data_IF_166108967760
#
_entry.id   IF_166108967760
#
_cell.length_a   1.000
_cell.length_b   1.000
_cell.length_c   1.000
_cell.angle_alpha   90.00
_cell.angle_beta   90.00
_cell.angle_gamma   90.00
#
_symmetry.space_group_name_H-M   'P 1'
#
loop_
_entity.id
_entity.type
_entity.pdbx_description
1 polymer ?
#
# COMPACT_ATOMS: atom_id res chain seq x y z
N UNK A 1 -12.96 -2.97 1.89
CA UNK A 1 -12.90 -1.80 2.74
C UNK A 1 -12.25 -0.82 1.55
N UNK A 2 -12.51 0.44 1.40
CA UNK A 2 -11.65 1.58 0.84
C UNK A 2 -10.98 2.28 2.16
N UNK A 3 -9.39 2.77 1.88
CA UNK A 3 -9.24 3.51 2.91
C UNK A 3 -9.36 4.75 2.33
N UNK A 4 -10.35 5.70 3.17
CA UNK A 4 -10.94 6.98 2.72
C UNK A 4 -9.91 7.93 3.68
N UNK A 5 -9.01 9.20 3.17
CA UNK A 5 -8.42 9.64 3.72
C UNK A 5 -9.38 10.80 4.74
N UNK A 6 -10.60 10.53 4.74
CA UNK A 6 -11.72 11.52 5.96
C UNK A 6 -11.45 10.66 7.33
N UNK A 7 -10.57 9.59 7.24
CA UNK A 7 -10.46 8.81 8.83
C UNK A 7 -9.44 9.74 9.17
N UNK A 8 -9.10 10.41 9.99
CA UNK A 8 -8.49 11.52 10.76
C UNK A 8 -7.42 10.70 11.09
N UNK A 9 -7.19 9.88 10.98
CA UNK A 9 -6.57 8.39 11.40
C UNK A 9 -5.33 7.39 11.13
N UNK A 10 -5.92 7.34 9.34
CA UNK A 10 -5.64 6.58 8.41
C UNK A 10 -3.79 6.59 8.33
N UNK A 11 -2.96 7.63 8.92
CA UNK A 11 -1.78 7.15 9.37
C UNK A 11 -1.27 5.83 9.98
N UNK A 12 -2.40 5.27 11.14
CA UNK A 12 -2.86 4.69 11.85
C UNK A 12 -2.45 2.94 11.41
N UNK A 13 -2.66 2.76 10.28
CA UNK A 13 -2.92 1.76 9.43
C UNK A 13 -1.13 1.31 8.45
N UNK A 14 -0.72 2.64 8.46
CA UNK A 14 1.00 2.03 7.82
C UNK A 14 1.63 2.16 9.25
N UNK A 15 2.59 1.05 8.79
CA UNK A 15 3.55 0.37 9.93
C UNK A 15 5.00 0.55 8.78
N UNK A 16 5.76 1.05 9.71
CA UNK A 16 7.28 0.81 9.12
C UNK A 16 7.47 2.08 8.39
N UNK A 17 6.53 3.08 8.83
CA UNK A 17 6.52 4.77 7.95
C UNK A 17 7.19 5.81 9.04
N UNK A 18 8.10 6.59 8.56
CA UNK A 18 8.78 7.71 9.25
C UNK A 18 6.95 8.41 9.58
N UNK A 19 6.86 9.03 8.55
CA UNK A 19 5.72 9.63 7.91
C UNK A 19 4.39 9.26 6.86
N UNK A 20 3.32 9.64 6.62
CA UNK A 20 2.39 9.61 6.06
C UNK A 20 2.01 11.11 5.28
N UNK A 21 2.84 11.60 4.46
CA UNK A 21 2.36 12.91 3.56
C UNK A 21 1.43 12.70 2.52
N UNK A 22 0.51 13.88 3.19
CA UNK A 22 -1.01 14.11 2.18
C UNK A 22 -0.18 15.38 1.19
N UNK A 23 -0.73 14.70 -0.27
CA UNK A 23 -0.11 15.31 -1.67
C UNK A 23 -1.23 16.22 -1.65
N UNK A 24 -0.57 17.42 -2.76
CA UNK A 24 -2.03 18.16 -2.74
C UNK A 24 -3.82 17.90 -3.51
N UNK A 25 -3.29 16.79 -4.32
CA UNK A 25 -4.65 16.37 -4.87
C UNK A 25 -5.34 15.34 -4.17
N UNK A 26 -4.64 15.08 -2.63
CA UNK A 26 -5.19 14.86 -1.30
C UNK A 26 -4.86 12.79 -1.45
N UNK A 27 -3.48 12.63 -2.40
CA UNK A 27 -3.18 11.43 -2.73
C UNK A 27 -1.97 11.06 -1.13
N UNK A 28 -2.07 10.16 -0.10
CA UNK A 28 -1.32 9.51 0.77
C UNK A 28 -0.11 9.29 0.36
N UNK A 29 1.62 9.76 0.52
CA UNK A 29 2.65 9.62 0.55
C UNK A 29 3.29 8.84 1.64
N UNK A 30 3.60 7.58 1.79
CA UNK A 30 4.11 7.22 2.87
C UNK A 30 5.71 6.81 2.73
N UNK A 31 6.70 7.84 3.37
CA UNK A 31 7.77 8.25 3.48
C UNK A 31 8.40 7.59 4.22
N UNK A 32 9.53 6.94 4.14
CA UNK A 32 10.75 6.37 5.23
C UNK A 32 11.68 7.50 5.94
N UNK A 33 11.82 8.59 5.14
CA UNK A 33 12.96 9.14 5.78
C UNK A 33 12.65 10.55 5.53
N UNK A 34 13.32 11.03 7.20
CA UNK A 34 13.20 13.05 7.19
C UNK A 34 13.68 13.89 5.55
N UNK A 35 13.10 14.72 6.14
CA UNK A 35 13.62 15.62 4.56
C UNK A 35 14.86 15.77 4.73
N UNK A 36 15.91 16.09 6.44
CA UNK A 36 17.85 15.74 5.97
C UNK A 36 18.13 14.61 5.60
N UNK A 37 17.39 13.61 5.90
CA UNK A 37 17.95 12.15 5.14
C UNK A 37 17.30 11.96 3.34
N UNK A 38 16.48 12.59 3.14
CA UNK A 38 16.37 12.47 1.26
C UNK A 38 17.60 13.84 1.20
N UNK A 39 17.97 14.96 1.74
CA UNK A 39 19.13 15.44 0.80
C UNK A 39 20.19 14.72 1.10
N UNK A 40 20.47 14.29 2.10
CA UNK A 40 21.95 13.16 1.87
C UNK A 40 21.95 12.35 0.53
N UNK A 41 20.81 11.51 0.63
CA UNK A 41 20.25 10.26 -0.68
C UNK A 41 19.94 11.23 -2.10
N UNK A 42 19.69 12.52 -1.82
CA UNK A 42 19.51 12.64 -3.49
C UNK A 42 20.94 13.17 -4.31
N UNK A 43 21.79 13.20 -3.74
CA UNK A 43 23.27 13.10 -4.78
C UNK A 43 23.48 11.68 -5.77
N UNK A 44 23.00 10.51 -5.58
CA UNK A 44 22.99 9.80 -6.77
C UNK A 44 21.55 9.58 -7.17
N UNK A 45 21.21 9.60 -8.41
CA UNK A 45 19.73 9.09 -8.88
C UNK A 45 19.03 7.77 -8.44
N UNK A 46 20.03 6.73 -8.26
CA UNK A 46 19.64 5.56 -7.91
C UNK A 46 19.40 5.25 -6.05
N UNK A 47 19.61 6.07 -5.16
CA UNK A 47 19.63 6.45 -4.19
C UNK A 47 17.94 7.37 -3.98
N UNK A 48 18.20 8.23 -4.58
CA UNK A 48 17.40 9.05 -4.99
C UNK A 48 16.03 8.58 -4.72
N UNK A 49 15.69 7.90 -5.63
CA UNK A 49 14.52 6.74 -6.18
C UNK A 49 14.55 5.77 -4.93
N UNK A 50 15.27 5.25 -4.26
CA UNK A 50 15.15 4.33 -3.21
C UNK A 50 14.62 4.57 -2.18
N UNK A 51 15.63 6.22 -1.70
CA UNK A 51 14.75 7.00 -0.52
C UNK A 51 13.69 7.20 -0.42
N UNK A 52 12.28 6.89 -1.26
CA UNK A 52 11.31 7.46 -1.96
C UNK A 52 10.67 6.08 -1.79
N UNK A 53 11.06 5.01 -2.15
CA UNK A 53 10.56 3.62 -2.39
C UNK A 53 10.08 3.35 -0.82
N UNK A 54 8.48 2.46 -0.79
CA UNK A 54 8.09 2.53 0.85
C UNK A 54 8.88 0.84 0.73
N UNK A 55 10.05 0.65 0.87
CA UNK A 55 10.36 -0.49 1.19
C UNK A 55 10.69 -1.13 2.18
N UNK A 56 9.73 -2.31 2.75
CA UNK A 56 9.11 -2.94 4.62
C UNK A 56 7.89 -1.84 4.89
N UNK A 57 7.42 -1.22 4.46
CA UNK A 57 6.38 -0.48 4.92
C UNK A 57 5.09 -1.51 4.33
N UNK A 58 4.10 -1.77 5.19
CA UNK A 58 2.88 -2.02 5.15
C UNK A 58 1.88 -1.32 5.87
N UNK A 59 0.35 -1.61 5.10
CA UNK A 59 -0.75 -1.15 5.34
C UNK A 59 -1.16 -2.51 6.46
N UNK A 60 -1.62 -2.30 7.62
CA UNK A 60 -2.23 -2.86 8.60
C UNK A 60 -3.42 -2.61 8.85
N UNK A 61 -4.42 -3.66 8.58
CA UNK A 61 -6.12 -3.25 9.77
C UNK A 61 -6.95 -4.75 9.48
N UNK A 62 -7.61 -4.38 10.78
CA UNK A 62 -8.32 -5.54 11.38
C UNK A 62 -9.96 -4.94 10.12
N UNK A 63 -10.55 -6.07 9.53
CA UNK A 63 -11.75 -5.98 8.85
C UNK A 63 -12.49 -7.63 8.74
N UNK A 64 -14.07 -7.63 8.75
CA UNK A 64 -14.58 -8.43 8.37
C UNK A 64 -15.21 -8.53 6.71
N UNK A 65 -14.42 -7.26 6.21
CA UNK A 65 -14.94 -7.39 4.65
C UNK A 65 -14.12 -8.62 3.80
N UNK A 66 -14.72 -8.86 2.77
CA UNK A 66 -14.03 -10.22 1.64
C UNK A 66 -13.03 -9.63 0.77
N UNK A 67 -13.13 -8.29 0.63
CA UNK A 67 -11.99 -7.42 0.04
C UNK A 67 -11.36 -6.20 0.49
N UNK A 68 -9.96 -6.36 0.01
CA UNK A 68 -9.25 -4.50 -0.18
C UNK A 68 -8.79 -4.38 -0.98
N UNK A 69 -9.60 -2.94 -1.69
CA UNK A 69 -9.03 -2.36 -2.82
C UNK A 69 -7.85 -1.20 -2.53
N UNK A 70 -6.92 -1.37 -3.34
CA UNK A 70 -6.23 -0.18 -3.15
C UNK A 70 -5.71 1.18 -4.43
N UNK A 71 -6.12 2.20 -4.72
CA UNK A 71 -5.96 3.13 -5.26
C UNK A 71 -4.52 3.62 -5.17
N UNK A 72 -3.81 3.01 -6.44
CA UNK A 72 -2.15 3.62 -6.19
C UNK A 72 -1.74 4.65 -7.49
N UNK A 73 -0.94 5.27 -7.39
CA UNK A 73 -0.11 5.93 -8.63
C UNK A 73 0.98 5.90 -8.34
N UNK A 74 1.98 5.16 -9.52
CA UNK A 74 3.25 5.04 -8.83
C UNK A 74 4.32 6.21 -9.92
N UNK A 75 5.39 6.35 -9.19
CA UNK A 75 5.84 7.70 -9.22
C UNK A 75 7.15 7.45 -10.26
N UNK A 76 8.51 6.60 -9.52
CA UNK A 76 9.69 6.60 -10.40
C UNK A 76 10.09 4.69 -9.89
N UNK A 77 10.75 4.28 -10.32
CA UNK A 77 11.41 3.23 -9.97
C UNK A 77 12.78 2.40 -9.65
N UNK A 78 13.47 2.25 -9.17
CA UNK A 78 14.47 1.60 -8.91
C UNK A 78 15.06 0.57 -9.76
N UNK A 79 13.71 -0.48 -10.06
CA UNK A 79 13.57 -1.71 -10.68
C UNK A 79 12.15 -1.68 -11.34
N UNK A 80 12.03 -2.15 -12.45
CA UNK A 80 10.68 -1.95 -13.12
C UNK A 80 9.72 -2.98 -13.27
N UNK A 81 9.55 -3.02 -11.68
CA UNK A 81 8.40 -4.04 -11.28
C UNK A 81 7.75 -3.68 -9.74
N UNK A 82 6.30 -4.04 -9.74
CA UNK A 82 5.57 -3.62 -8.52
C UNK A 82 5.07 -4.75 -7.97
N UNK A 83 5.40 -5.34 -6.76
CA UNK A 83 4.43 -6.21 -6.06
C UNK A 83 4.10 -5.98 -4.75
N UNK A 84 2.95 -6.09 -4.39
CA UNK A 84 2.20 -6.21 -3.17
C UNK A 84 2.23 -7.66 -2.35
N UNK A 85 2.95 -7.83 -1.32
CA UNK A 85 2.41 -9.18 -0.40
C UNK A 85 1.03 -9.00 0.39
N UNK A 86 0.20 -9.69 0.29
CA UNK A 86 -0.80 -10.01 1.11
C UNK A 86 -0.47 -11.32 2.62
N UNK A 87 -0.76 -10.86 3.36
CA UNK A 87 -0.97 -11.57 5.04
C UNK A 87 -2.40 -11.56 5.06
N UNK A 88 -2.51 -12.64 5.96
CA UNK A 88 -4.14 -12.62 6.61
C UNK A 88 -3.73 -13.51 7.74
N UNK A 89 -4.27 -13.01 9.08
CA UNK A 89 -3.53 -13.69 10.52
C UNK A 89 -2.45 -14.07 10.63
N UNK A 90 -1.73 -13.10 9.73
CA UNK A 90 0.16 -13.42 9.78
C UNK A 90 0.56 -14.37 8.55
N UNK A 91 -0.19 -14.94 8.13
CA UNK A 91 0.36 -16.23 7.23
C UNK A 91 -0.27 -15.30 5.69
N UNK A 92 0.98 -15.64 5.06
CA UNK A 92 1.86 -15.39 3.65
C UNK A 92 0.33 -15.53 3.00
N UNK A 93 -0.39 -15.40 1.89
CA UNK A 93 -1.06 -15.53 1.23
C UNK A 93 -0.98 -15.55 -0.32
N UNK A 94 -0.43 -14.79 -0.79
CA UNK A 94 0.11 -14.38 -2.29
C UNK A 94 0.87 -12.55 -2.50
N UNK A 95 1.75 -12.99 -3.47
CA UNK A 95 1.85 -11.78 -3.67
C UNK A 95 1.32 -11.49 -5.41
N UNK A 96 0.60 -9.95 -4.97
CA UNK A 96 -0.21 -9.06 -6.42
C UNK A 96 0.88 -8.13 -6.97
N UNK A 97 0.45 -7.84 -8.63
CA UNK A 97 1.57 -6.77 -8.98
C UNK A 97 1.65 -6.89 -10.58
N UNK A 98 2.63 -5.83 -10.93
CA UNK A 98 2.69 -6.25 -12.44
C UNK A 98 4.38 -5.86 -12.57
N UNK A 99 5.07 -6.41 -13.63
CA UNK A 99 5.97 -6.47 -14.16
C UNK A 99 5.88 -6.38 -15.98
N UNK A 100 6.20 -5.32 -16.55
CA UNK A 100 6.47 -4.15 -16.12
C UNK A 100 5.78 -3.06 -15.36
N UNK A 101 5.92 -2.42 -14.43
CA UNK A 101 5.55 -1.56 -13.37
C UNK A 101 4.35 -0.56 -14.35
N UNK A 102 4.67 -0.18 -15.73
CA UNK A 102 3.42 0.28 -16.18
C UNK A 102 1.89 -0.38 -16.58
N UNK A 103 2.29 -1.83 -16.21
CA UNK A 103 1.16 -2.40 -16.32
C UNK A 103 0.27 -2.71 -14.75
N UNK A 104 0.81 -1.94 -13.86
CA UNK A 104 0.11 -2.21 -13.01
C UNK A 104 -1.04 -1.43 -13.01
N UNK A 105 -2.33 -1.93 -12.39
CA UNK A 105 -3.77 -1.15 -12.53
C UNK A 105 -3.46 0.37 -11.66
N UNK A 106 -4.01 0.64 -11.93
CA UNK A 106 -5.01 2.01 -10.66
C UNK A 106 -5.36 1.48 -9.50
N UNK A 107 -6.37 0.13 -9.40
CA UNK A 107 -6.59 -0.37 -8.17
C UNK A 107 -6.28 -1.71 -8.40
N UNK A 108 -5.06 -1.87 -7.23
CA UNK A 108 -4.92 -3.03 -6.76
C UNK A 108 -6.12 -3.85 -5.99
N UNK A 109 -6.51 -5.23 -6.05
CA UNK A 109 -7.46 -5.43 -5.48
C UNK A 109 -7.19 -7.07 -4.78
N UNK A 110 -7.30 -7.10 -3.58
CA UNK A 110 -6.91 -7.86 -2.60
C UNK A 110 -8.07 -8.67 -2.33
N UNK A 111 -8.65 -10.48 -2.63
CA UNK A 111 -9.49 -10.94 -1.98
C UNK A 111 -8.99 -11.25 -0.84
N UNK A 112 -10.08 -11.20 -0.14
CA UNK A 112 -10.01 -11.44 1.82
C UNK A 112 -9.97 -13.26 1.95
N UNK A 113 -11.35 -13.43 1.34
CA UNK A 113 -11.80 -14.92 1.59
C UNK A 113 -11.41 -15.91 0.69
N UNK A 114 -10.35 -16.93 1.94
CA UNK A 114 -9.62 -17.91 1.13
C UNK A 114 -9.58 -19.21 2.46
N UNK A 115 -10.60 -19.84 1.37
CA UNK A 115 -11.50 -20.91 3.10
C UNK A 115 -10.39 -21.91 3.56
N UNK A 116 -9.24 -22.48 2.70
CA UNK A 116 -7.87 -23.22 3.20
C UNK A 116 -7.10 -22.44 3.88
N UNK A 117 -6.95 -21.33 3.75
CA UNK A 117 -5.78 -20.32 4.45
C UNK A 117 -6.66 -19.98 6.20
N UNK A 118 -7.96 -18.97 6.17
CA UNK A 118 -8.33 -18.68 6.70
C UNK A 118 -9.89 -18.93 7.30
N UNK A 119 -10.30 -19.69 6.79
CA UNK A 119 -11.32 -20.33 6.98
C UNK A 119 -13.04 -19.79 6.41
N UNK A 120 -12.49 -18.64 6.16
CA UNK A 120 -13.61 -17.33 5.47
C UNK A 120 -14.37 -17.26 4.53
N UNK A 121 -15.70 -17.03 4.44
CA UNK A 121 -16.58 -17.29 3.25
C UNK A 121 -17.16 -16.24 3.26
N UNK A 122 -17.62 -15.77 1.93
CA UNK A 122 -18.23 -14.51 1.77
C UNK A 122 -19.37 -14.27 2.52
N UNK A 123 -19.51 -12.96 3.38
CA UNK A 123 -20.40 -12.63 4.37
C UNK A 123 -20.36 -13.11 5.87
N UNK A 124 -19.36 -13.81 5.96
CA UNK A 124 -19.47 -14.60 7.50
C UNK A 124 -19.09 -13.89 8.73
N UNK A 125 -18.71 -12.38 8.44
CA UNK A 125 -18.94 -11.30 9.32
C UNK A 125 -17.34 -11.66 9.85
N UNK A 126 -16.43 -12.68 9.23
CA UNK A 126 -15.20 -13.25 10.51
C UNK A 126 -13.93 -11.80 10.32
N UNK A 127 -14.41 -10.95 11.31
CA UNK A 127 -12.60 -10.05 11.49
C UNK A 127 -11.55 -11.03 11.51
N UNK A 128 -10.41 -10.19 10.87
CA UNK A 128 -9.35 -10.58 10.37
C UNK A 128 -8.25 -9.56 9.77
N UNK A 129 -7.03 -10.14 10.82
CA UNK A 129 -5.92 -9.01 10.74
C UNK A 129 -5.26 -9.38 9.12
N UNK A 130 -5.59 -8.15 8.23
CA UNK A 130 -4.65 -8.13 6.30
C UNK A 130 -3.76 -7.10 7.36
N UNK A 131 -2.20 -7.57 6.24
CA UNK A 131 -1.07 -6.72 6.35
C UNK A 131 -0.89 -6.89 4.93
N UNK A 132 -0.76 -5.83 4.34
CA UNK A 132 -0.95 -5.72 2.59
C UNK A 132 0.73 -4.82 3.02
N UNK A 133 2.44 -5.96 2.26
CA UNK A 133 3.48 -4.90 2.28
C UNK A 133 3.39 -4.03 0.63
N UNK A 134 4.09 -3.42 0.67
CA UNK A 134 4.56 -2.35 -0.23
C UNK A 134 5.17 -3.00 -1.25
N UNK A 135 5.26 -2.44 -2.40
CA UNK A 135 6.51 -2.64 -3.21
C UNK A 135 7.95 -1.77 -2.77
N UNK A 136 8.91 -2.73 -2.98
CA UNK A 136 10.03 -2.33 -2.45
C UNK A 136 11.06 -1.37 -3.05
N UNK A 137 10.39 -1.43 -4.49
CA UNK A 137 11.20 -0.33 -5.44
C UNK A 137 10.84 0.23 -6.14
N UNK A 138 9.70 0.68 -5.95
CA UNK A 138 8.67 1.70 -6.84
C UNK A 138 7.96 2.63 -5.76
N UNK A 139 8.42 3.64 -5.98
CA UNK A 139 7.97 5.23 -5.15
C UNK A 139 6.41 5.10 -5.50
N UNK A 140 5.66 4.62 -4.55
CA UNK A 140 3.79 5.25 -4.95
C UNK A 140 3.11 6.15 -4.24
N UNK A 141 1.72 6.38 -4.52
CA UNK A 141 1.22 7.16 -3.75
C UNK A 141 -0.11 6.34 -3.77
N UNK A 142 -0.97 6.28 -2.24
CA UNK A 142 -2.43 5.79 -1.99
C UNK A 142 -3.29 7.15 -2.66
N UNK A 143 -4.24 6.90 -3.73
CA UNK A 143 -5.24 8.12 -3.82
C UNK A 143 -6.56 7.82 -3.21
N UNK A 144 -6.67 8.62 -2.38
CA UNK A 144 -7.89 8.71 -1.66
C UNK A 144 -9.23 9.03 -2.95
N UNK A 145 -10.08 7.97 -2.24
CA UNK A 145 -11.25 8.08 -3.47
C UNK A 145 -12.22 9.15 -3.07
N UNK A 146 -11.71 10.85 -3.45
CA UNK A 146 -12.20 11.92 -3.41
C UNK A 146 -13.39 11.55 -4.65
N UNK A 147 -14.71 11.42 -3.96
CA UNK A 147 -16.39 11.16 -4.82
C UNK A 147 -16.01 10.39 -6.02
N UNK A 148 -16.52 8.74 -5.76
CA UNK A 148 -17.95 8.39 -6.57
C UNK A 148 -19.07 8.76 -6.05
N UNK A 149 -19.37 9.93 -6.73
CA UNK A 149 -20.67 10.21 -6.14
C UNK A 149 -21.60 9.58 -6.82
N UNK A 150 -22.59 8.45 -6.02
CA UNK A 150 -24.02 8.22 -6.60
C UNK A 150 -23.41 6.79 -7.71
#
# INVERSE_FOLDING_TARGET
>A
MLLDSKDYNIKKYFKNVYDVKTCDDGSLWPVRFTDKLFAVYSVDEGKRIRSFCPSGVCIELVTDSSFLNLNVKTLDFARNFAYFDLYIDDIFVKTIGAEPVRNLPETVSFNLCYKHINGKVKSDKKKQKITVFLPHLVDIQHKSDRNRGR
#
